data_IF_714950861936
#
_entry.id   IF_714950861936
#
_cell.length_a   1.000
_cell.length_b   1.000
_cell.length_c   1.000
_cell.angle_alpha   90.00
_cell.angle_beta   90.00
_cell.angle_gamma   90.00
#
_symmetry.space_group_name_H-M   'P 1'
#
loop_
_entity.id
_entity.type
_entity.pdbx_description
1 polymer ?
#
# COMPACT_ATOMS: atom_id res chain seq x y z
N UNK A 1 11.49 12.76 -9.46
CA UNK A 1 11.64 10.61 -8.91
C UNK A 1 10.62 10.57 -9.35
N UNK A 2 11.55 8.61 -9.86
CA UNK A 2 9.95 7.85 -10.02
C UNK A 2 10.03 6.98 -9.80
N UNK A 3 8.98 6.04 -9.41
CA UNK A 3 8.48 4.94 -8.12
C UNK A 3 7.89 4.00 -9.06
N UNK A 4 7.85 2.74 -9.09
CA UNK A 4 7.69 1.68 -9.67
C UNK A 4 7.10 1.37 -8.19
N UNK A 5 5.42 0.49 -8.06
CA UNK A 5 4.90 -0.17 -7.05
C UNK A 5 4.29 -1.08 -8.20
N UNK A 6 4.51 -2.78 -7.46
CA UNK A 6 4.29 -3.68 -8.23
C UNK A 6 4.13 -4.89 -6.45
N UNK A 7 2.59 -5.61 -6.81
CA UNK A 7 1.64 -4.71 -7.13
C UNK A 7 0.57 -3.74 -6.42
N UNK A 8 0.11 -2.97 -7.94
CA UNK A 8 -0.27 -1.81 -7.32
C UNK A 8 -1.55 -1.45 -6.73
N UNK A 9 -2.22 -2.28 -6.61
CA UNK A 9 -3.96 -2.61 -6.56
C UNK A 9 -3.95 -3.42 -5.39
N UNK A 10 -3.11 -4.21 -4.86
CA UNK A 10 -2.95 -4.62 -3.69
C UNK A 10 -3.40 -3.80 -2.24
N UNK A 11 -3.96 -4.25 -1.54
CA UNK A 11 -4.09 -2.65 -0.27
C UNK A 11 -3.49 -1.92 0.03
N UNK A 12 -2.21 -2.22 0.70
CA UNK A 12 -1.14 -1.70 0.86
C UNK A 12 0.04 -1.41 -0.75
N UNK A 13 -0.35 -1.57 -1.78
CA UNK A 13 0.42 -0.79 -3.00
C UNK A 13 -0.45 -0.38 -3.51
N UNK A 14 -1.54 -0.11 -2.91
CA UNK A 14 -2.60 0.99 -3.39
C UNK A 14 -1.95 2.16 -2.28
N UNK A 15 -2.21 1.84 -1.18
CA UNK A 15 -1.81 2.82 0.09
C UNK A 15 -0.37 3.89 -0.92
N UNK A 16 0.67 2.61 -0.70
CA UNK A 16 1.95 3.24 -1.31
C UNK A 16 1.83 4.08 -2.72
N UNK A 17 0.99 3.51 -3.29
CA UNK A 17 0.84 4.82 -4.68
C UNK A 17 0.01 5.77 -4.20
N UNK A 18 -0.81 5.99 -3.72
CA UNK A 18 -1.90 7.02 -3.60
C UNK A 18 -0.91 7.74 -2.38
N UNK A 19 -0.49 7.55 -1.41
CA UNK A 19 0.40 9.19 -0.61
C UNK A 19 2.05 8.95 -1.53
N UNK A 20 2.55 8.21 -2.48
CA UNK A 20 3.40 8.84 -3.34
C UNK A 20 2.87 9.85 -4.14
N UNK A 21 1.50 9.45 -5.28
CA UNK A 21 1.58 10.61 -5.64
C UNK A 21 0.40 11.60 -4.87
N UNK A 22 0.09 11.60 -3.65
CA UNK A 22 -0.16 12.77 -2.87
C UNK A 22 1.71 13.85 -2.66
N UNK A 23 2.61 13.38 -2.48
CA UNK A 23 4.02 13.77 -2.32
C UNK A 23 4.01 14.11 -3.42
N UNK A 24 3.29 14.27 -4.68
CA UNK A 24 3.44 14.65 -6.10
C UNK A 24 5.06 13.98 -6.90
N UNK A 25 4.71 12.53 -6.20
CA UNK A 25 5.81 11.88 -7.12
C UNK A 25 5.06 10.95 -8.06
N UNK A 26 5.89 10.69 -9.43
CA UNK A 26 5.92 10.18 -10.28
C UNK A 26 5.76 8.65 -9.95
N UNK A 27 4.30 7.81 -10.15
CA UNK A 27 4.66 6.78 -9.93
C UNK A 27 3.99 5.92 -11.28
N UNK A 28 4.53 4.41 -11.21
CA UNK A 28 4.04 3.75 -12.65
C UNK A 28 3.62 2.44 -11.81
N UNK A 29 2.48 2.21 -11.66
CA UNK A 29 1.51 0.99 -10.96
C UNK A 29 2.08 -0.35 -12.42
N UNK A 30 1.81 -1.46 -11.55
CA UNK A 30 2.01 -2.33 -11.99
C UNK A 30 0.88 -3.37 -11.29
N UNK A 31 -0.48 -3.78 -12.15
CA UNK A 31 -1.24 -4.71 -11.32
C UNK A 31 -2.28 -5.24 -12.37
N UNK A 32 -2.95 -5.98 -12.79
CA UNK A 32 -3.73 -6.28 -13.84
C UNK A 32 -5.33 -6.27 -12.85
N UNK A 33 -6.21 -5.13 -13.80
CA UNK A 33 -7.24 -5.29 -13.12
C UNK A 33 -7.73 -6.36 -13.54
N UNK A 34 -8.64 -7.05 -12.19
CA UNK A 34 -9.32 -8.43 -12.73
C UNK A 34 -10.99 -8.80 -11.34
N UNK A 35 -10.88 -8.35 -10.84
CA UNK A 35 -11.93 -7.56 -10.20
C UNK A 35 -12.35 -6.33 -9.82
N UNK A 36 -13.69 -6.62 -8.99
CA UNK A 36 -14.35 -4.79 -8.62
C UNK A 36 -13.28 -4.40 -7.97
N UNK A 37 -12.74 -5.29 -6.77
CA UNK A 37 -12.09 -4.12 -6.19
C UNK A 37 -10.76 -3.14 -6.84
N UNK A 38 -9.89 -3.83 -7.74
CA UNK A 38 -8.59 -3.63 -8.34
C UNK A 38 -8.97 -2.67 -9.16
N UNK A 39 -10.69 -2.50 -9.33
CA UNK A 39 -11.16 -1.34 -10.56
C UNK A 39 -11.67 -0.45 -10.31
N UNK A 40 -12.05 -0.24 -8.61
CA UNK A 40 -12.36 0.97 -7.50
C UNK A 40 -11.23 1.51 -7.43
N UNK A 41 -10.05 0.65 -6.99
CA UNK A 41 -8.98 1.28 -6.48
C UNK A 41 -8.25 1.99 -8.06
N UNK A 42 -8.35 1.72 -8.90
CA UNK A 42 -7.66 2.37 -10.46
C UNK A 42 -8.48 3.41 -10.38
N UNK A 43 -9.68 3.50 -9.97
CA UNK A 43 -10.77 4.58 -10.53
C UNK A 43 -10.29 6.18 -9.55
N UNK A 44 -9.67 6.00 -8.51
CA UNK A 44 -9.22 6.54 -6.99
C UNK A 44 -7.85 7.30 -7.61
N UNK A 45 -6.93 6.53 -8.32
CA UNK A 45 -5.87 6.92 -8.68
C UNK A 45 -5.31 7.36 -10.32
N UNK A 46 -6.19 6.53 -11.10
CA UNK A 46 -5.97 6.76 -12.75
C UNK A 46 -6.22 7.67 -13.34
N UNK A 47 -6.98 8.92 -12.15
CA UNK A 47 -6.96 9.91 -12.98
C UNK A 47 -6.01 11.15 -12.98
N UNK A 48 -5.18 10.69 -12.02
CA UNK A 48 -3.74 11.60 -11.50
C UNK A 48 -2.81 11.16 -12.71
N UNK A 49 -1.91 12.83 -13.01
CA UNK A 49 -1.13 12.73 -14.52
C UNK A 49 -0.24 12.42 -13.80
N UNK A 50 0.44 11.95 -12.87
CA UNK A 50 1.94 11.57 -12.50
C UNK A 50 1.88 9.81 -12.05
N UNK A 51 0.49 9.66 -12.15
CA UNK A 51 0.41 8.24 -12.06
C UNK A 51 0.39 7.39 -13.80
N UNK A 52 1.35 6.26 -14.22
CA UNK A 52 0.93 5.06 -15.22
C UNK A 52 0.88 3.97 -14.45
N UNK A 53 -0.26 3.75 -15.76
CA UNK A 53 -0.74 1.98 -15.30
C UNK A 53 0.11 1.00 -16.34
N UNK A 54 0.35 -0.22 -16.01
CA UNK A 54 0.84 -1.51 -16.70
C UNK A 54 0.27 -2.71 -15.98
N UNK A 55 -0.36 -3.31 -17.05
CA UNK A 55 -0.58 -4.79 -16.86
C UNK A 55 0.04 -6.12 -15.99
N UNK A 56 1.38 -5.54 -16.69
CA UNK A 56 2.50 -6.76 -16.14
C UNK A 56 3.93 -5.78 -16.58
N UNK A 57 4.55 -6.55 -15.93
CA UNK A 57 6.17 -5.98 -16.00
C UNK A 57 6.34 -5.69 -17.65
N UNK A 58 6.70 -6.71 -18.12
CA UNK A 58 6.91 -6.98 -19.46
C UNK A 58 6.25 -5.26 -20.02
N UNK A 59 5.17 -5.32 -20.15
CA UNK A 59 4.54 -4.53 -20.85
C UNK A 59 5.40 -2.33 -20.69
N UNK A 60 5.55 -2.56 -19.26
CA UNK A 60 6.27 -1.05 -18.64
C UNK A 60 7.98 -1.43 -19.06
N UNK A 61 8.58 -2.23 -19.41
CA UNK A 61 9.82 -2.11 -20.32
C UNK A 61 9.94 -2.55 -21.65
N UNK A 62 8.57 -2.59 -22.22
CA UNK A 62 8.81 -2.09 -23.62
C UNK A 62 7.98 -0.87 -23.82
N UNK A 63 7.69 -0.06 -23.30
CA UNK A 63 7.46 1.67 -22.98
C UNK A 63 8.11 2.65 -22.31
N UNK A 64 8.72 2.30 -21.62
CA UNK A 64 9.21 3.02 -20.76
C UNK A 64 10.68 2.55 -20.22
N UNK A 65 11.32 4.08 -20.72
CA UNK A 65 13.14 3.58 -21.08
C UNK A 65 13.77 3.49 -19.42
N UNK A 66 14.63 2.43 -19.07
CA UNK A 66 14.54 2.49 -17.78
C UNK A 66 15.85 3.67 -17.32
N UNK A 67 15.79 4.30 -16.30
CA UNK A 67 16.18 5.37 -15.62
C UNK A 67 17.01 4.59 -14.11
N UNK A 68 18.41 5.32 -14.47
CA UNK A 68 18.77 5.01 -12.93
C UNK A 68 18.66 5.40 -12.06
N UNK A 69 17.50 6.38 -11.97
CA UNK A 69 16.92 7.17 -11.03
C UNK A 69 15.52 6.65 -10.44
N UNK A 70 15.22 5.67 -11.24
CA UNK A 70 13.93 5.01 -11.07
C UNK A 70 14.24 4.01 -9.55
N UNK A 71 13.27 4.13 -8.98
CA UNK A 71 12.70 3.08 -7.42
C UNK A 71 11.47 1.92 -7.80
N UNK A 72 12.16 1.17 -7.58
CA UNK A 72 11.36 -0.23 -8.08
C UNK A 72 10.52 -0.90 -6.31
N UNK A 73 9.80 -1.08 -6.02
CA UNK A 73 8.82 -1.30 -4.72
C UNK A 73 8.10 -2.72 -4.63
N UNK A 74 8.45 -3.54 -5.41
CA UNK A 74 7.94 -5.29 -4.82
C UNK A 74 7.52 -5.30 -3.44
N UNK A 75 6.03 -5.45 -3.87
CA UNK A 75 5.71 -6.57 -2.21
C UNK A 75 5.56 -7.88 -2.50
N UNK A 76 5.82 -8.55 -1.43
CA UNK A 76 6.44 -9.67 -1.61
C UNK A 76 5.82 -10.47 -0.53
N UNK A 77 5.55 -11.45 -0.46
CA UNK A 77 4.83 -12.37 0.91
C UNK A 77 4.54 -11.02 2.24
N UNK A 78 5.10 -10.71 3.38
CA UNK A 78 4.95 -10.35 4.44
C UNK A 78 6.34 -9.19 4.50
N UNK A 79 6.77 -8.81 3.08
CA UNK A 79 7.80 -7.92 3.54
C UNK A 79 7.37 -6.63 2.15
N UNK A 80 8.08 -5.81 1.73
CA UNK A 80 8.76 -4.48 0.51
C UNK A 80 9.76 -5.09 0.58
N UNK A 81 10.25 -5.44 -0.98
CA UNK A 81 11.69 -5.46 -1.29
C UNK A 81 11.73 -3.83 -2.19
N UNK A 82 12.84 -2.91 -1.87
CA UNK A 82 13.24 -1.95 -2.51
C UNK A 82 14.09 -1.81 -3.05
N UNK A 83 14.17 -1.47 -4.22
CA UNK A 83 15.46 -1.57 -5.45
C UNK A 83 15.62 0.14 -5.96
N UNK A 84 17.02 0.57 -6.16
CA UNK A 84 17.02 1.56 -6.85
C UNK A 84 17.88 1.41 -8.15
N UNK A 85 17.47 1.40 -9.71
CA UNK A 85 18.13 0.96 -10.45
C UNK A 85 18.79 -0.36 -10.32
N UNK A 86 20.26 -0.74 -10.81
CA UNK A 86 20.82 -1.86 -10.60
C UNK A 86 21.38 -2.01 -9.05
N UNK A 87 21.17 -1.00 -8.11
CA UNK A 87 21.63 -1.02 -6.59
C UNK A 87 21.46 -1.67 -5.37
N UNK A 88 21.75 -1.93 -4.36
CA UNK A 88 21.37 -3.03 -3.31
C UNK A 88 19.64 -3.01 -3.32
N UNK A 89 19.63 -4.13 -3.05
CA UNK A 89 18.04 -4.84 -2.63
C UNK A 89 17.58 -4.27 -0.91
N UNK A 90 17.10 -3.68 -0.54
CA UNK A 90 16.20 -3.65 0.88
C UNK A 90 15.77 -3.99 0.84
N UNK A 91 15.70 -5.27 1.79
CA UNK A 91 14.03 -5.84 2.27
C UNK A 91 13.65 -5.25 3.63
N UNK A 92 12.43 -4.69 3.45
CA UNK A 92 11.78 -4.33 4.64
C UNK A 92 10.75 -4.84 4.71
N UNK A 93 10.59 -5.62 5.84
CA UNK A 93 9.38 -7.11 7.08
C UNK A 93 8.75 -6.03 7.23
N UNK A 94 7.31 -6.10 6.93
CA UNK A 94 5.82 -5.42 7.67
C UNK A 94 5.45 -5.89 8.38
N UNK A 95 5.31 -4.94 9.47
CA UNK A 95 4.59 -5.28 10.47
C UNK A 95 3.31 -5.78 10.52
N UNK A 96 2.23 -6.07 11.33
CA UNK A 96 1.17 -6.62 11.24
C UNK A 96 0.36 -5.49 10.85
N UNK A 97 -0.10 -5.50 9.84
CA UNK A 97 -0.85 -4.21 9.20
C UNK A 97 -2.34 -4.37 9.03
N UNK A 98 -2.88 -3.59 9.25
CA UNK A 98 -4.59 -3.07 9.13
C UNK A 98 -5.19 -1.60 8.80
N UNK A 99 -6.04 -2.12 8.64
CA UNK A 99 -6.54 -0.35 7.41
C UNK A 99 -7.20 -0.61 5.83
N UNK A 100 -7.61 0.80 5.56
CA UNK A 100 -8.29 0.63 4.22
C UNK A 100 -8.23 -0.52 3.21
N UNK A 101 -9.68 -1.15 2.48
CA UNK A 101 -9.29 -1.98 1.54
C UNK A 101 -8.55 -3.29 1.67
N UNK A 102 -8.22 -3.23 3.31
CA UNK A 102 -7.26 -4.82 3.57
C UNK A 102 -9.01 -5.98 3.16
N UNK A 103 -8.17 -7.46 2.76
CA UNK A 103 -9.25 -8.35 2.95
C UNK A 103 -9.49 -8.89 4.10
N UNK A 104 -10.55 -8.35 4.92
CA UNK A 104 -10.85 -9.07 6.52
C UNK A 104 -11.55 -10.70 6.49
N UNK A 105 -11.96 -11.26 4.95
CA UNK A 105 -12.13 -12.80 5.06
C UNK A 105 -10.75 -13.59 5.30
N UNK A 106 -9.15 -13.36 5.32
CA UNK A 106 -7.92 -13.14 5.01
C UNK A 106 -7.70 -13.06 6.38
N UNK A 107 -8.37 -12.22 6.90
CA UNK A 107 -7.48 -12.38 8.67
C UNK A 107 -9.16 -12.63 9.76
N UNK A 108 -10.02 -13.45 8.86
CA UNK A 108 -10.63 -14.27 9.98
C UNK A 108 -11.82 -13.70 10.50
N UNK A 109 -11.94 -12.14 10.31
CA UNK A 109 -12.67 -11.07 10.87
C UNK A 109 -14.29 -10.85 10.64
N UNK A 110 -15.54 -11.56 10.87
CA UNK A 110 -16.79 -11.31 10.92
C UNK A 110 -17.07 -10.09 11.21
N UNK A 111 -16.76 -9.41 12.00
CA UNK A 111 -17.47 -8.32 12.94
C UNK A 111 -16.36 -7.10 13.01
N UNK A 112 -17.10 -6.01 12.88
CA UNK A 112 -16.59 -5.00 13.43
C UNK A 112 -15.60 -5.07 14.63
N UNK A 113 -16.45 -5.25 15.52
CA UNK A 113 -15.97 -4.88 17.13
C UNK A 113 -14.51 -6.35 17.05
N UNK A 114 -15.50 -7.77 16.56
CA UNK A 114 -13.77 -8.43 16.17
C UNK A 114 -12.78 -7.86 15.92
N UNK A 115 -12.51 -6.86 15.15
CA UNK A 115 -11.64 -5.89 14.23
C UNK A 115 -10.35 -5.44 15.39
N UNK A 116 -11.72 -4.80 15.86
CA UNK A 116 -11.19 -3.88 17.17
C UNK A 116 -10.26 -4.46 18.02
N UNK A 117 -10.67 -5.83 18.13
CA UNK A 117 -10.13 -7.01 19.69
C UNK A 117 -9.00 -7.59 18.59
N UNK A 118 -9.15 -7.58 17.32
CA UNK A 118 -7.80 -7.97 16.74
C UNK A 118 -6.77 -7.66 16.51
N UNK A 119 -7.12 -6.29 16.45
CA UNK A 119 -6.12 -5.05 15.95
C UNK A 119 -5.49 -4.84 17.85
N UNK A 120 -6.09 -5.18 18.39
CA UNK A 120 -5.13 -4.45 20.30
C UNK A 120 -4.54 -5.68 20.48
N UNK A 121 -4.99 -7.00 20.28
CA UNK A 121 -4.45 -8.37 20.86
C UNK A 121 -3.11 -8.54 19.95
N UNK A 122 -3.26 -8.07 18.91
CA UNK A 122 -1.78 -8.44 17.91
C UNK A 122 -0.95 -6.90 17.67
N UNK A 123 -1.69 -6.24 18.35
CA UNK A 123 -1.11 -5.02 18.53
C UNK A 123 -0.54 -4.27 16.59
N UNK A 124 -1.69 -4.53 15.64
CA UNK A 124 -1.33 -4.62 14.83
C UNK A 124 -0.95 -2.94 14.11
N UNK A 125 -0.57 -2.80 13.02
CA UNK A 125 0.10 -1.31 13.19
C UNK A 125 -0.97 -0.63 11.69
N UNK A 126 -1.37 0.28 12.07
CA UNK A 126 -2.24 1.23 10.86
C UNK A 126 -1.49 1.38 9.35
N UNK A 127 -2.56 1.26 8.68
CA UNK A 127 -0.95 1.15 7.06
C UNK A 127 -1.04 2.92 7.07
N UNK A 128 -1.75 3.76 7.32
CA UNK A 128 -1.61 5.37 7.43
C UNK A 128 -0.28 5.52 8.18
N UNK A 129 -0.02 5.01 9.71
CA UNK A 129 0.93 5.41 10.47
C UNK A 129 2.08 4.61 10.04
N UNK A 130 1.92 3.26 9.26
CA UNK A 130 3.29 2.88 8.54
C UNK A 130 3.62 3.75 7.17
N UNK A 131 2.65 4.17 6.19
CA UNK A 131 2.75 4.86 5.32
C UNK A 131 3.63 6.40 5.52
N UNK A 132 3.43 6.55 6.45
CA UNK A 132 4.11 7.60 6.77
C UNK A 132 5.37 8.04 7.42
N UNK A 133 5.34 6.78 8.18
CA UNK A 133 6.84 6.32 8.78
C UNK A 133 7.96 5.90 7.52
N UNK A 134 6.95 5.40 6.53
CA UNK A 134 7.97 4.46 5.45
C UNK A 134 8.49 5.45 4.40
N UNK A 135 7.28 6.90 4.20
CA UNK A 135 7.89 7.21 3.64
C UNK A 135 8.86 8.48 3.87
N UNK A 136 8.36 8.95 5.27
CA UNK A 136 9.96 10.03 5.26
C UNK A 136 10.68 9.44 5.22
N UNK A 137 11.16 7.98 5.82
CA UNK A 137 12.38 7.30 5.49
C UNK A 137 13.11 6.81 4.03
N UNK A 138 12.06 6.64 3.50
CA UNK A 138 12.05 6.27 1.88
C UNK A 138 12.90 7.75 1.43
N UNK A 139 12.15 8.94 1.72
CA UNK A 139 13.06 10.05 1.04
C UNK A 139 14.45 10.58 2.00
N UNK A 140 14.66 10.21 3.38
CA UNK A 140 15.71 10.31 4.20
C UNK A 140 17.12 8.97 4.37
N UNK A 141 16.47 7.96 3.28
CA UNK A 141 17.53 6.99 3.01
C UNK A 141 17.79 6.07 4.25
N UNK A 142 17.10 6.33 5.48
CA UNK A 142 16.83 5.75 6.94
C UNK A 142 15.91 4.89 7.82
N UNK A 143 16.23 3.71 7.30
CA UNK A 143 14.83 2.90 7.52
C UNK A 143 14.83 1.81 8.94
N UNK A 144 14.39 2.25 9.86
CA UNK A 144 14.21 1.99 10.87
C UNK A 144 12.92 1.31 11.81
N UNK A 145 12.19 1.00 11.70
CA UNK A 145 10.53 1.40 11.65
C UNK A 145 10.46 1.51 13.42
N UNK A 146 9.74 2.51 13.79
CA UNK A 146 9.29 2.28 15.58
C UNK A 146 7.68 2.26 15.37
N UNK A 147 7.31 1.25 16.63
CA UNK A 147 6.32 1.06 16.95
C UNK A 147 5.64 2.59 17.88
N UNK A 148 4.18 2.94 17.51
CA UNK A 148 3.67 3.82 18.22
C UNK A 148 2.33 3.26 18.85
N UNK A 149 2.48 3.01 20.01
CA UNK A 149 1.07 2.83 21.02
C UNK A 149 0.25 3.56 20.57
N UNK A 150 -0.90 3.13 19.90
CA UNK A 150 -2.34 3.65 19.83
C UNK A 150 -3.73 3.32 20.58
N UNK A 151 -4.17 4.42 21.36
CA UNK A 151 -5.19 4.60 22.02
C UNK A 151 -6.59 3.90 21.57
N UNK A 152 -7.63 3.58 22.25
CA UNK A 152 -8.74 2.68 21.89
C UNK A 152 -9.61 3.45 20.79
N UNK A 153 -9.69 4.50 21.42
CA UNK A 153 -10.46 5.70 20.36
C UNK A 153 -10.33 5.68 19.57
N UNK A 154 -9.03 5.60 19.31
CA UNK A 154 -8.23 6.01 17.48
C UNK A 154 -8.34 5.06 16.98
N UNK A 155 -8.15 3.76 17.58
CA UNK A 155 -8.17 2.29 16.97
C UNK A 155 -9.73 1.96 16.03
N UNK A 156 -10.73 2.34 16.88
CA UNK A 156 -12.00 2.25 16.95
C UNK A 156 -12.37 3.43 15.47
N UNK A 157 -12.09 4.56 15.40
CA UNK A 157 -12.37 5.51 14.67
C UNK A 157 -11.54 4.95 12.89
N UNK A 158 -10.28 4.04 13.03
CA UNK A 158 -9.82 3.40 11.66
C UNK A 158 -10.06 2.01 11.39
N UNK A 159 -10.70 1.41 12.72
CA UNK A 159 -11.58 0.70 11.85
C UNK A 159 -13.31 1.07 11.56
N UNK A 160 -13.33 1.80 12.38
CA UNK A 160 -14.87 2.02 11.17
C UNK A 160 -14.49 2.82 10.03
N UNK A 161 -13.40 3.79 9.65
CA UNK A 161 -13.70 3.76 8.08
C UNK A 161 -13.20 2.91 7.04
N UNK A 162 -12.41 1.87 7.76
CA UNK A 162 -12.22 0.03 7.09
C UNK A 162 -13.10 -0.26 7.08
N UNK A 163 -14.18 -0.97 7.46
CA UNK A 163 -15.62 -1.05 7.78
C UNK A 163 -16.67 -0.67 6.57
N UNK A 164 -16.25 1.31 6.37
CA UNK A 164 -17.02 1.78 5.28
C UNK A 164 -16.48 1.15 4.20
N UNK A 165 -15.65 0.85 3.76
CA UNK A 165 -14.51 0.53 2.50
C UNK A 165 -14.68 -0.63 2.46
N UNK A 166 -15.42 -2.07 3.40
CA UNK A 166 -15.68 -3.14 2.83
C UNK A 166 -16.94 -3.04 2.95
N UNK A 167 -18.14 -2.34 3.18
CA UNK A 167 -19.26 -2.00 2.88
C UNK A 167 -19.17 -1.69 1.45
N UNK A 168 -18.89 -0.60 0.73
CA UNK A 168 -18.83 0.07 -0.44
C UNK A 168 -18.57 -1.32 -1.35
N UNK A 169 -17.29 -2.36 -1.35
CA UNK A 169 -16.43 -3.54 -2.00
C UNK A 169 -18.09 -4.33 -2.22
N UNK A 170 -18.61 -4.47 -1.06
CA UNK A 170 -19.65 -5.19 -1.03
C UNK A 170 -21.35 -5.22 -1.87
N UNK A 171 -21.26 -3.53 -2.46
CA UNK A 171 -22.10 -3.26 -2.98
C UNK A 171 -21.61 -3.17 -4.16
N UNK A 172 -20.47 -3.47 -5.02
CA UNK A 172 -20.12 -3.47 -6.05
C UNK A 172 -20.27 -4.84 -6.80
#
# INVERSE_FOLDING_TARGET
MMVTVNPCFHWIGYHLTSNLLQEGIEVIGIDPIVDAKSDLLYMYVGRNSNFQHFFQRSDKENHVQQSNDEWEVDLVDDGLLVRQGDKERNWIELPLLYGEWMDLQRAGVQEKDELVQWVIDHQATYIGTFMETFLERFFDQSLRIEERVEDKDTITERVDALWRCEQLIRKI
#
